data_IF_413722385080
#
_entry.id   IF_413722385080
#
_cell.length_a   1.000
_cell.length_b   1.000
_cell.length_c   1.000
_cell.angle_alpha   90.00
_cell.angle_beta   90.00
_cell.angle_gamma   90.00
#
_symmetry.space_group_name_H-M   'P 1'
#
loop_
_entity.id
_entity.type
_entity.pdbx_description
1 polymer ?
#
# COMPACT_ATOMS: atom_id res chain seq x y z
N UNK A 1 -9.79 -17.16 2.78
CA UNK A 1 -9.49 -16.32 1.18
C UNK A 1 -10.13 -14.96 1.43
N UNK A 2 -10.98 -14.69 1.71
CA UNK A 2 -11.57 -12.87 2.09
C UNK A 2 -10.69 -12.41 2.68
N UNK A 3 -10.46 -12.88 4.03
CA UNK A 3 -8.92 -12.59 5.22
C UNK A 3 -7.89 -11.94 4.38
N UNK A 4 -7.44 -13.14 4.13
CA UNK A 4 -6.11 -13.09 3.29
C UNK A 4 -5.87 -12.11 1.70
N UNK A 5 -7.20 -12.18 1.25
CA UNK A 5 -7.32 -10.78 -0.02
C UNK A 5 -7.34 -9.46 1.05
N UNK A 6 -7.48 -9.09 2.10
CA UNK A 6 -8.36 -8.01 2.17
C UNK A 6 -6.52 -7.77 3.19
N UNK A 7 -5.71 -8.56 3.62
CA UNK A 7 -4.31 -8.58 4.40
C UNK A 7 -3.68 -8.00 3.18
N UNK A 8 -3.58 -8.87 1.65
CA UNK A 8 -3.01 -8.31 0.62
C UNK A 8 -3.05 -7.47 0.33
N UNK A 9 -4.00 -6.79 -0.04
CA UNK A 9 -4.89 -5.56 -0.03
C UNK A 9 -4.42 -4.13 0.69
N UNK A 10 -4.02 -4.36 1.88
CA UNK A 10 -3.25 -3.80 2.84
C UNK A 10 -2.22 -3.30 2.44
N UNK A 11 -1.32 -4.60 2.63
CA UNK A 11 0.05 -4.77 2.81
C UNK A 11 0.80 -4.64 0.96
N UNK A 12 -0.05 -5.27 0.21
CA UNK A 12 0.83 -5.06 -1.07
C UNK A 12 0.13 -3.57 -2.29
N UNK A 13 -0.78 -3.22 -1.81
CA UNK A 13 -2.03 -2.28 -2.67
C UNK A 13 -2.03 -1.07 -1.99
N UNK A 14 -1.79 -1.14 -0.44
CA UNK A 14 -1.83 0.35 0.39
C UNK A 14 -3.32 0.64 0.10
N UNK A 15 -4.65 -0.50 0.16
CA UNK A 15 -5.16 -0.10 0.37
C UNK A 15 -6.76 -1.08 1.18
N UNK A 16 -7.46 -0.14 1.98
CA UNK A 16 -7.69 -0.87 3.17
C UNK A 16 -9.34 -0.97 2.22
N UNK A 17 -9.75 -2.28 3.06
CA UNK A 17 -11.44 -2.48 2.69
C UNK A 17 -11.94 -2.60 4.32
N UNK A 18 -13.56 -1.81 3.76
CA UNK A 18 -14.32 -1.18 4.96
C UNK A 18 -15.42 -1.19 4.94
N UNK A 19 -15.88 -2.50 5.60
CA UNK A 19 -17.33 -2.45 5.53
C UNK A 19 -18.16 -1.43 5.97
N UNK A 20 -19.22 -1.64 5.16
CA UNK A 20 -20.10 0.10 5.32
C UNK A 20 -21.75 -0.09 5.29
N UNK A 21 -22.05 -1.53 5.23
CA UNK A 21 -23.27 -1.91 5.92
C UNK A 21 -22.82 -3.59 6.02
N UNK A 22 -23.43 -3.98 7.28
CA UNK A 22 -22.95 -5.20 7.55
C UNK A 22 -24.49 -6.38 7.46
N UNK A 23 -25.46 -5.65 7.00
CA UNK A 23 -26.79 -6.73 6.17
C UNK A 23 -26.77 -7.12 5.09
N UNK A 24 -25.89 -6.30 4.21
CA UNK A 24 -25.99 -6.49 2.67
C UNK A 24 -24.55 -7.03 2.38
N UNK A 25 -23.75 -6.52 3.34
CA UNK A 25 -22.08 -7.02 2.90
C UNK A 25 -21.29 -6.24 2.23
N UNK A 26 -21.93 -4.77 2.48
CA UNK A 26 -21.21 -3.76 1.06
C UNK A 26 -19.74 -3.22 2.03
N UNK A 27 -19.01 -3.49 1.13
CA UNK A 27 -17.49 -3.27 1.50
C UNK A 27 -17.12 -1.67 0.33
N UNK A 28 -15.95 -0.69 0.85
CA UNK A 28 -15.94 0.29 0.36
C UNK A 28 -14.13 0.62 0.32
N UNK A 29 -13.52 0.34 -0.96
CA UNK A 29 -11.99 0.44 -0.72
C UNK A 29 -11.38 1.92 -0.81
N UNK A 30 -10.31 2.04 0.38
CA UNK A 30 -10.30 3.44 0.39
C UNK A 30 -8.40 3.19 0.89
N UNK A 31 -7.67 4.02 0.26
CA UNK A 31 -6.44 4.04 0.75
C UNK A 31 -5.47 3.94 1.70
N UNK A 32 -4.82 3.38 2.16
CA UNK A 32 -4.29 3.39 3.53
C UNK A 32 -3.45 5.28 3.68
N UNK A 33 -3.58 5.31 5.15
CA UNK A 33 -3.14 6.70 5.59
C UNK A 33 -4.22 8.16 4.59
N UNK A 34 -5.25 7.62 4.15
CA UNK A 34 -5.54 8.65 3.45
C UNK A 34 -4.58 9.52 2.06
N UNK A 35 -4.10 8.85 1.88
CA UNK A 35 -2.79 8.92 0.65
C UNK A 35 -3.86 9.46 -0.69
N UNK A 36 -3.55 10.56 -1.08
CA UNK A 36 -4.15 10.27 -2.62
C UNK A 36 -3.10 10.04 -3.65
N UNK A 37 -2.28 9.43 -3.81
CA UNK A 37 -1.34 8.76 -4.63
C UNK A 37 -2.28 7.93 -5.75
N UNK A 38 -3.43 8.41 -5.86
CA UNK A 38 -3.54 8.23 -7.28
C UNK A 38 -3.77 8.51 -8.19
N UNK A 39 -2.84 7.99 -9.32
CA UNK A 39 -2.52 7.97 -10.59
C UNK A 39 -3.42 8.01 -11.45
N UNK A 40 -4.78 8.07 -10.75
CA UNK A 40 -6.05 8.48 -11.96
C UNK A 40 -6.11 9.52 -12.67
N UNK A 41 -5.16 9.97 -12.94
CA UNK A 41 -5.12 11.78 -13.59
C UNK A 41 -4.28 11.01 -15.10
N UNK A 42 -3.44 9.91 -15.36
CA UNK A 42 -3.26 8.92 -16.58
C UNK A 42 -4.26 7.84 -16.70
N UNK A 43 -4.92 7.44 -17.81
CA UNK A 43 -5.70 6.88 -17.80
C UNK A 43 -4.89 5.15 -18.21
N UNK A 44 -4.02 5.05 -17.46
CA UNK A 44 -3.09 3.82 -17.50
C UNK A 44 -3.48 3.06 -16.31
N UNK A 45 -4.44 1.96 -16.43
CA UNK A 45 -4.35 1.08 -15.29
C UNK A 45 -2.66 0.06 -15.07
N UNK A 46 -2.17 0.97 -14.06
CA UNK A 46 -1.14 0.56 -13.10
C UNK A 46 -1.48 0.19 -11.81
N UNK A 47 -0.53 -0.88 -11.38
CA UNK A 47 -1.29 -1.28 -10.05
C UNK A 47 -0.81 -0.03 -9.27
N UNK A 48 -2.15 0.15 -7.98
CA UNK A 48 -1.81 1.33 -6.97
C UNK A 48 -0.42 1.56 -6.50
N UNK A 49 0.45 2.70 -6.73
CA UNK A 49 1.68 2.71 -6.16
C UNK A 49 1.56 3.22 -4.98
N UNK A 50 0.48 3.28 -4.40
CA UNK A 50 0.47 3.94 -3.00
C UNK A 50 0.59 2.57 -1.98
N UNK A 51 0.98 1.06 -2.33
CA UNK A 51 1.43 0.53 -1.14
C UNK A 51 3.09 0.10 -0.98
N UNK A 52 3.16 0.69 -2.40
CA UNK A 52 4.87 0.87 -2.65
C UNK A 52 5.38 2.38 -1.84
N UNK A 53 4.68 3.23 -1.54
CA UNK A 53 4.66 4.07 -0.52
C UNK A 53 4.67 4.47 0.67
N UNK A 54 3.64 3.53 1.12
CA UNK A 54 3.26 3.01 2.54
C UNK A 54 4.90 2.12 2.50
N UNK A 55 5.54 1.03 2.17
CA UNK A 55 6.37 0.51 2.91
C UNK A 55 7.39 1.35 2.81
N UNK A 56 7.79 2.08 1.43
CA UNK A 56 9.26 3.35 1.75
C UNK A 56 8.81 4.21 3.40
N UNK A 57 7.38 4.47 3.59
CA UNK A 57 7.30 5.53 4.87
C UNK A 57 7.02 4.70 6.16
N UNK A 58 7.19 3.26 5.86
CA UNK A 58 7.77 2.64 6.75
C UNK A 58 8.41 1.98 7.17
N UNK A 59 9.46 1.94 6.38
CA UNK A 59 10.82 1.88 6.36
C UNK A 59 11.58 3.22 6.94
N UNK A 60 11.41 4.08 6.57
CA UNK A 60 11.78 5.61 7.23
C UNK A 60 11.73 6.13 8.47
N UNK A 61 10.06 5.39 8.49
CA UNK A 61 9.88 5.73 10.19
C UNK A 61 10.87 4.38 11.27
N UNK A 62 10.78 3.24 10.82
CA UNK A 62 11.42 2.23 11.37
C UNK A 62 13.17 2.66 12.04
N UNK A 63 13.53 3.38 10.98
CA UNK A 63 15.03 3.97 10.39
C UNK A 63 15.27 5.67 11.85
N UNK A 64 14.05 5.82 12.35
CA UNK A 64 14.10 7.14 13.11
C UNK A 64 13.50 8.06 12.09
N UNK A 65 13.08 8.69 11.33
CA UNK A 65 12.31 9.49 9.90
C UNK A 65 13.21 9.95 9.17
N UNK A 66 14.41 9.00 9.17
CA UNK A 66 15.59 9.10 8.12
C UNK A 66 16.02 7.68 7.65
N UNK A 67 16.12 7.28 6.36
CA UNK A 67 16.76 6.16 6.21
C UNK A 67 17.73 6.57 5.32
N UNK A 68 18.96 5.98 4.91
CA UNK A 68 19.75 5.74 4.03
C UNK A 68 19.37 4.79 2.86
N UNK A 69 19.71 5.28 1.60
CA UNK A 69 19.45 4.76 0.03
C UNK A 69 19.14 3.55 0.17
N UNK A 70 19.87 2.73 1.01
CA UNK A 70 20.68 1.38 0.90
C UNK A 70 19.91 0.58 1.43
N UNK A 71 19.58 0.96 2.91
CA UNK A 71 18.68 0.37 3.49
C UNK A 71 17.18 0.33 3.06
N UNK A 72 16.69 1.56 2.18
CA UNK A 72 15.60 1.25 1.47
C UNK A 72 15.82 0.18 0.68
N UNK A 73 16.75 0.70 -0.47
CA UNK A 73 16.91 -0.74 -1.32
C UNK A 73 17.11 -2.09 -1.38
N UNK A 74 17.52 -2.40 0.05
CA UNK A 74 17.35 -3.61 0.88
C UNK A 74 16.20 -4.20 1.22
N UNK A 75 15.23 -3.35 1.63
CA UNK A 75 13.83 -3.49 1.89
C UNK A 75 12.68 -3.87 1.00
N UNK A 76 13.26 -3.02 -0.14
CA UNK A 76 12.38 -3.54 -1.38
C UNK A 76 13.07 -4.76 -2.50
N UNK A 77 14.28 -5.08 -2.11
CA UNK A 77 14.74 -6.04 -2.84
C UNK A 77 14.01 -7.44 -1.85
N UNK A 78 13.88 -7.06 -0.82
CA UNK A 78 13.42 -8.77 0.31
C UNK A 78 11.83 -8.45 -0.57
N UNK A 79 11.46 -7.11 -1.02
CA UNK A 79 9.59 -7.37 -1.50
C UNK A 79 9.88 -7.98 -3.02
N UNK A 80 11.11 -8.37 -3.69
CA UNK A 80 11.30 -8.30 -4.78
C UNK A 80 11.26 -7.02 -5.89
N UNK A 81 11.14 -5.92 -5.13
CA UNK A 81 11.27 -4.78 -6.10
C UNK A 81 12.69 -4.27 -6.72
N UNK A 82 12.51 -3.85 -7.45
CA UNK A 82 14.31 -3.53 -8.07
C UNK A 82 14.05 -2.25 -9.19
N UNK A 83 15.28 -2.02 -9.51
CA UNK A 83 15.03 -0.91 -10.02
C UNK A 83 15.41 -1.65 -12.05
#
# INVERSE_FOLDING_TARGET
ILGQAFECMQLVFGVDVKEVDPSEHFYVLVTVLGLTCDEMLSGEQGPPKTGLLVVLLGVILLEGDRAPEEVVWEALGVMGVYA
#
